data_IF_348719141383
#
_entry.id   IF_348719141383
#
_cell.length_a   1.000
_cell.length_b   1.000
_cell.length_c   1.000
_cell.angle_alpha   90.00
_cell.angle_beta   90.00
_cell.angle_gamma   90.00
#
_symmetry.space_group_name_H-M   'P 1'
#
loop_
_entity.id
_entity.type
_entity.pdbx_description
1 polymer ?
#
# COMPACT_ATOMS: atom_id res chain seq x y z
N UNK A 1 13.84 13.90 11.42
CA UNK A 1 14.67 13.90 10.44
C UNK A 1 15.49 12.61 10.55
N UNK A 2 15.47 12.23 11.54
CA UNK A 2 16.26 10.94 11.35
C UNK A 2 16.18 9.31 10.12
N UNK A 3 15.12 9.39 9.96
CA UNK A 3 14.70 8.51 8.91
C UNK A 3 14.54 9.05 7.15
N UNK A 4 14.48 10.23 7.25
CA UNK A 4 14.79 10.92 5.87
C UNK A 4 16.48 10.98 5.40
N UNK A 5 17.18 10.72 6.73
CA UNK A 5 18.64 10.34 6.36
C UNK A 5 18.83 9.27 6.53
N UNK A 6 17.86 8.36 6.53
CA UNK A 6 18.48 6.99 6.35
C UNK A 6 17.78 6.74 5.15
N UNK A 7 16.85 6.89 4.18
CA UNK A 7 16.31 6.73 3.43
C UNK A 7 17.11 7.57 2.35
N UNK A 8 17.95 8.66 2.21
CA UNK A 8 18.77 9.28 1.61
C UNK A 8 19.62 8.64 1.31
N UNK A 9 20.36 8.05 2.53
CA UNK A 9 22.03 6.91 2.93
C UNK A 9 21.45 6.06 1.91
N UNK A 10 20.24 5.26 1.82
CA UNK A 10 19.70 4.14 0.74
C UNK A 10 19.62 4.33 -0.33
N UNK A 11 19.51 5.73 -1.15
CA UNK A 11 18.80 5.74 -2.34
C UNK A 11 20.48 6.29 -2.97
N UNK A 12 21.21 6.88 -2.48
CA UNK A 12 22.78 6.73 -2.39
C UNK A 12 22.92 5.66 -2.72
N UNK A 13 23.38 4.47 -1.95
CA UNK A 13 23.74 3.38 -1.99
C UNK A 13 22.87 2.44 -3.06
N UNK A 14 21.78 2.65 -3.49
CA UNK A 14 20.82 1.80 -4.61
C UNK A 14 21.48 3.20 -5.93
N UNK A 15 21.69 3.90 -5.97
CA UNK A 15 22.40 4.78 -7.25
C UNK A 15 23.81 4.43 -7.41
N UNK A 16 24.53 4.39 -6.48
CA UNK A 16 25.88 3.21 -6.88
C UNK A 16 26.03 2.13 -7.32
N UNK A 17 25.16 1.14 -6.63
CA UNK A 17 24.80 -0.57 -6.88
C UNK A 17 24.27 -0.64 -8.63
N UNK A 18 23.08 0.48 -8.84
CA UNK A 18 22.85 0.18 -10.45
C UNK A 18 24.15 1.07 -11.55
N UNK A 19 25.02 1.84 -10.79
CA UNK A 19 26.27 2.50 -11.44
C UNK A 19 26.96 1.48 -12.02
N UNK A 20 27.27 -0.06 -11.05
CA UNK A 20 28.04 -0.79 -11.05
C UNK A 20 27.13 -2.28 -11.89
N UNK A 21 25.97 -2.06 -11.21
CA UNK A 21 25.33 -3.14 -12.33
C UNK A 21 23.84 -2.48 -12.85
N UNK A 22 23.78 -2.18 -14.19
CA UNK A 22 22.67 -1.24 -14.62
C UNK A 22 21.58 -2.34 -15.37
N UNK A 23 21.91 -3.82 -15.29
CA UNK A 23 21.27 -4.69 -15.20
C UNK A 23 20.77 -5.72 -14.17
N UNK A 24 20.38 -5.07 -12.68
CA UNK A 24 20.03 -6.24 -11.84
C UNK A 24 18.88 -5.27 -11.73
N UNK A 25 17.78 -6.10 -11.82
CA UNK A 25 16.53 -5.51 -11.68
C UNK A 25 15.72 -5.04 -10.13
N UNK A 26 16.41 -6.50 -9.45
CA UNK A 26 16.28 -6.06 -7.70
C UNK A 26 17.13 -4.63 -7.24
N UNK A 27 17.99 -3.71 -7.81
CA UNK A 27 18.54 -2.96 -7.54
C UNK A 27 17.46 -1.62 -7.81
N UNK A 28 16.49 -1.73 -9.14
CA UNK A 28 15.60 -1.01 -9.61
C UNK A 28 14.70 -1.01 -8.89
N UNK A 29 14.20 -2.63 -8.22
CA UNK A 29 12.79 -2.92 -6.80
C UNK A 29 12.93 -1.81 -6.26
N UNK A 30 14.26 -2.22 -4.85
CA UNK A 30 15.16 -1.64 -4.48
C UNK A 30 14.82 0.26 -4.14
N UNK A 31 15.56 0.48 -5.34
CA UNK A 31 15.43 1.98 -5.46
C UNK A 31 14.27 2.30 -5.48
N UNK A 32 13.03 1.80 -6.44
CA UNK A 32 12.00 2.31 -6.53
C UNK A 32 11.19 2.14 -5.23
N UNK A 33 11.05 1.37 -3.95
CA UNK A 33 10.49 1.43 -2.89
C UNK A 33 11.13 2.57 -2.43
N UNK A 34 12.48 2.92 -2.14
CA UNK A 34 13.28 4.04 -1.11
C UNK A 34 12.15 5.64 -2.14
N UNK A 35 12.76 5.69 -3.38
CA UNK A 35 11.59 6.50 -4.09
C UNK A 35 10.25 6.73 -3.31
N UNK A 36 9.16 5.95 -3.01
CA UNK A 36 8.14 5.50 -2.79
C UNK A 36 8.09 6.13 -1.07
N UNK A 37 8.89 5.57 -0.32
CA UNK A 37 9.16 5.89 1.05
C UNK A 37 9.20 7.22 0.97
N UNK A 38 9.98 8.28 0.23
CA UNK A 38 10.51 9.55 0.21
C UNK A 38 8.93 10.53 -0.69
N UNK A 39 8.72 10.16 -0.90
CA UNK A 39 7.19 10.60 -1.65
C UNK A 39 7.25 10.54 -3.35
N UNK A 40 8.44 10.43 -3.81
CA UNK A 40 8.96 10.13 -5.19
C UNK A 40 8.44 9.37 -5.56
N UNK A 41 6.80 9.47 -6.20
CA UNK A 41 5.93 8.46 -6.46
C UNK A 41 6.31 8.20 -8.14
N UNK A 42 6.42 9.47 -8.98
CA UNK A 42 7.18 9.32 -10.31
C UNK A 42 8.01 7.98 -10.75
N UNK A 43 9.16 8.47 -10.13
CA UNK A 43 10.16 8.13 -9.75
C UNK A 43 10.16 6.23 -9.29
N UNK A 44 9.70 6.25 -8.67
CA UNK A 44 9.36 4.57 -8.07
C UNK A 44 8.33 3.83 -9.13
N UNK A 45 7.92 4.67 -9.81
CA UNK A 45 7.19 3.75 -11.12
C UNK A 45 7.87 3.30 -11.98
N UNK A 46 9.13 4.60 -12.04
CA UNK A 46 10.40 4.68 -13.77
C UNK A 46 11.02 3.02 -13.13
N UNK A 47 11.68 3.13 -11.62
CA UNK A 47 12.37 2.07 -11.58
C UNK A 47 11.53 0.44 -11.19
N UNK A 48 10.13 0.39 -11.25
CA UNK A 48 9.74 -0.64 -11.30
C UNK A 48 9.08 -0.93 -12.75
N UNK A 49 9.08 0.04 -13.43
CA UNK A 49 8.87 -0.54 -14.92
C UNK A 49 10.19 -0.67 -15.87
N UNK A 50 11.88 0.23 -15.09
CA UNK A 50 12.83 -0.71 -15.82
C UNK A 50 13.35 -1.87 -14.91
N UNK A 51 12.76 -2.16 -13.79
CA UNK A 51 12.65 -3.77 -13.53
C UNK A 51 12.43 -4.92 -14.30
N UNK A 52 11.01 -4.08 -14.76
CA UNK A 52 10.42 -4.88 -15.38
C UNK A 52 10.83 -5.20 -17.16
N UNK A 53 11.46 -4.44 -17.09
CA UNK A 53 12.16 -4.31 -18.38
C UNK A 53 13.60 -5.37 -18.52
N UNK A 54 14.09 -5.18 -17.64
CA UNK A 54 15.25 -6.33 -17.07
C UNK A 54 14.72 -7.80 -17.44
N UNK A 55 13.71 -8.00 -16.66
CA UNK A 55 13.19 -9.57 -16.08
C UNK A 55 11.14 -8.89 -15.95
N UNK A 56 10.76 -8.99 -17.11
CA UNK A 56 9.49 -9.22 -16.98
C UNK A 56 8.87 -10.42 -16.74
N UNK A 57 9.77 -11.50 -15.76
CA UNK A 57 9.12 -12.41 -14.93
C UNK A 57 8.83 -11.73 -13.50
N UNK A 58 9.41 -10.84 -13.31
CA UNK A 58 8.69 -9.98 -11.74
C UNK A 58 7.96 -9.35 -11.75
N UNK A 59 6.93 -9.28 -12.79
CA UNK A 59 5.78 -8.41 -12.65
C UNK A 59 4.88 -8.95 -11.72
N UNK A 60 4.35 -9.67 -11.71
CA UNK A 60 3.65 -10.17 -10.65
C UNK A 60 4.21 -10.10 -8.91
N UNK A 61 4.81 -10.03 -8.92
CA UNK A 61 5.93 -9.48 -7.72
C UNK A 61 6.47 -7.81 -7.37
N UNK A 62 5.77 -7.37 -8.21
CA UNK A 62 5.81 -5.50 -8.28
C UNK A 62 4.43 -5.32 -7.73
N UNK A 63 3.42 -5.32 -6.70
CA UNK A 63 2.80 -4.63 -5.74
C UNK A 63 2.73 -3.52 -5.05
N UNK A 64 4.35 -3.09 -5.09
CA UNK A 64 4.56 -1.83 -5.02
C UNK A 64 4.15 -0.47 -6.22
N UNK A 65 4.29 -0.96 -7.13
CA UNK A 65 4.15 -0.64 -8.46
C UNK A 65 2.69 0.06 -8.32
N UNK A 66 1.80 -1.19 -8.08
CA UNK A 66 0.15 -0.74 -7.92
C UNK A 66 0.14 0.29 -6.63
N UNK A 67 0.71 0.29 -5.85
CA UNK A 67 0.48 1.11 -4.61
C UNK A 67 0.93 2.46 -5.48
N UNK A 68 1.91 2.67 -5.82
CA UNK A 68 2.51 3.86 -6.90
C UNK A 68 1.59 4.10 -7.82
N UNK A 69 1.09 3.82 -8.75
CA UNK A 69 -0.14 3.74 -9.36
C UNK A 69 -1.44 4.75 -8.68
N UNK A 70 -1.73 4.11 -7.58
CA UNK A 70 -2.93 4.90 -6.68
C UNK A 70 -2.64 5.89 -6.40
N UNK A 71 -1.38 6.34 -5.70
CA UNK A 71 -0.80 7.95 -5.60
C UNK A 71 -0.60 8.90 -6.94
N UNK A 72 0.01 8.13 -7.88
CA UNK A 72 -0.42 9.25 -9.01
C UNK A 72 -1.61 9.06 -9.92
N UNK A 73 -2.58 8.78 -9.18
CA UNK A 73 -4.17 8.44 -10.09
C UNK A 73 -4.46 7.79 -11.03
N UNK A 74 -3.19 6.65 -11.01
CA UNK A 74 -3.66 5.56 -12.37
C UNK A 74 -4.42 4.59 -11.87
N UNK A 75 -5.28 4.85 -11.59
CA UNK A 75 -5.94 3.48 -10.68
C UNK A 75 -6.45 2.56 -11.67
N UNK A 76 -6.68 2.92 -13.10
CA UNK A 76 -7.13 1.52 -14.27
C UNK A 76 -5.49 0.64 -13.83
N UNK A 77 -4.20 1.50 -14.31
CA UNK A 77 -2.87 0.61 -14.07
C UNK A 77 -2.98 -0.12 -12.98
N UNK A 78 -3.23 0.85 -11.71
CA UNK A 78 -3.46 0.14 -10.52
C UNK A 78 -4.32 -1.14 -10.16
N UNK A 79 -5.48 -1.15 -10.45
CA UNK A 79 -6.40 -2.25 -11.13
C UNK A 79 -5.76 -3.52 -11.57
N UNK A 80 -5.08 -3.27 -12.71
CA UNK A 80 -4.68 -4.35 -13.60
C UNK A 80 -3.33 -4.64 -12.39
N UNK A 81 -2.37 -4.32 -12.29
CA UNK A 81 -1.48 -4.52 -11.54
C UNK A 81 -1.43 -5.50 -10.63
N UNK A 82 -2.72 -4.63 -9.69
CA UNK A 82 -3.06 -5.95 -7.95
C UNK A 82 -3.69 -7.36 -9.12
N UNK A 83 -4.30 -7.64 -10.23
CA UNK A 83 -4.59 -8.23 -10.48
C UNK A 83 -3.68 -9.29 -11.26
N UNK A 84 -2.73 -8.98 -11.70
CA UNK A 84 -1.63 -9.56 -11.78
C UNK A 84 -0.95 -10.33 -10.75
N UNK A 85 -0.98 -9.53 -9.70
CA UNK A 85 -0.06 -9.93 -8.60
C UNK A 85 -1.05 -11.39 -7.52
N UNK A 86 -2.24 -11.25 -7.37
CA UNK A 86 -3.15 -12.27 -7.30
C UNK A 86 -2.66 -13.38 -8.18
N UNK A 87 -2.15 -13.35 -9.27
CA UNK A 87 -1.96 -14.56 -9.68
C UNK A 87 -1.13 -15.47 -9.12
N UNK A 88 0.31 -14.70 -8.16
CA UNK A 88 1.26 -15.38 -7.34
C UNK A 88 0.66 -15.52 -5.87
N UNK A 89 0.00 -14.65 -5.91
CA UNK A 89 -0.32 -13.97 -4.19
C UNK A 89 -2.05 -14.25 -3.91
N UNK A 90 -2.47 -15.17 -4.29
CA UNK A 90 -4.01 -15.13 -4.52
C UNK A 90 -4.97 -14.97 -2.80
N UNK A 91 -4.07 -15.26 -1.77
CA UNK A 91 -4.94 -15.41 -0.67
C UNK A 91 -4.19 -14.38 0.70
N UNK A 92 -3.48 -13.11 -0.34
CA UNK A 92 -3.51 -12.08 0.67
C UNK A 92 -4.83 -10.75 0.44
N UNK A 93 -5.20 -10.09 1.83
CA UNK A 93 -5.55 -9.44 1.59
C UNK A 93 -5.27 -8.12 1.27
N UNK A 94 -4.28 -7.41 1.55
CA UNK A 94 -3.77 -6.79 0.88
C UNK A 94 -3.87 -6.37 -0.44
N UNK A 95 -3.60 -7.25 -1.40
CA UNK A 95 -3.55 -7.26 -2.43
C UNK A 95 -4.97 -6.90 -3.05
N UNK A 96 -5.61 -7.78 -2.39
CA UNK A 96 -7.44 -7.55 -3.07
C UNK A 96 -8.12 -6.50 -2.14
N UNK A 97 -7.52 -5.53 -1.24
CA UNK A 97 -8.00 -4.07 -0.84
C UNK A 97 -7.20 -3.13 -1.47
N UNK A 98 -6.25 -3.49 -1.93
CA UNK A 98 -5.50 -2.50 -3.04
C UNK A 98 -6.38 -2.64 -4.39
N UNK A 99 -6.59 -3.36 -5.19
CA UNK A 99 -7.46 -4.06 -6.12
C UNK A 99 -9.04 -2.92 -5.93
N UNK A 100 -9.59 -2.97 -4.52
CA UNK A 100 -10.97 -2.42 -4.19
C UNK A 100 -10.30 -1.08 -4.26
N UNK A 101 -9.76 -0.36 -3.23
CA UNK A 101 -9.31 0.92 -3.07
C UNK A 101 -9.27 2.00 -4.93
N UNK A 102 -8.39 1.43 -5.16
CA UNK A 102 -8.25 1.60 -7.08
C UNK A 102 -9.93 1.51 -7.96
N UNK A 103 -10.67 0.25 -8.06
CA UNK A 103 -11.76 0.34 -7.96
C UNK A 103 -12.70 1.54 -7.42
N UNK A 104 -12.71 1.75 -6.30
CA UNK A 104 -13.44 2.51 -5.75
C UNK A 104 -13.20 4.38 -6.08
N UNK A 105 -12.21 3.84 -6.63
CA UNK A 105 -11.69 5.34 -7.44
C UNK A 105 -12.61 5.83 -8.30
N UNK A 106 -12.52 4.66 -8.96
CA UNK A 106 -13.13 4.88 -10.63
C UNK A 106 -14.29 4.59 -10.80
N UNK A 107 -15.51 3.93 -9.92
CA UNK A 107 -16.57 3.45 -9.89
C UNK A 107 -17.31 3.27 -9.00
N UNK A 108 -16.61 4.01 -7.50
CA UNK A 108 -17.30 4.04 -6.33
C UNK A 108 -17.08 2.67 -5.24
N UNK A 109 -17.29 2.90 -4.25
CA UNK A 109 -17.32 2.05 -3.26
C UNK A 109 -18.77 0.71 -3.20
N UNK A 110 -19.82 0.70 -3.48
CA UNK A 110 -20.41 -0.16 -3.90
C UNK A 110 -20.07 -0.96 -4.92
N UNK A 111 -19.70 -0.64 -6.46
CA UNK A 111 -19.19 -1.52 -7.10
C UNK A 111 -18.00 -1.93 -6.70
N UNK A 112 -17.15 -1.42 -6.06
CA UNK A 112 -15.69 -1.85 -5.83
C UNK A 112 -16.41 -3.36 -4.48
N UNK A 113 -16.97 -2.68 -4.19
CA UNK A 113 -17.38 -3.92 -2.92
C UNK A 113 -17.83 -5.21 -3.57
N UNK A 114 -19.07 -5.43 -4.55
CA UNK A 114 -19.62 -6.23 -5.43
C UNK A 114 -18.11 -6.99 -6.33
N UNK A 115 -17.09 -6.31 -6.85
CA UNK A 115 -16.06 -6.73 -7.26
C UNK A 115 -15.22 -7.33 -6.40
N UNK A 116 -15.25 -7.33 -5.61
CA UNK A 116 -14.52 -8.11 -4.17
C UNK A 116 -14.11 -9.41 -4.55
N UNK A 117 -12.71 -9.63 -4.50
CA UNK A 117 -12.11 -11.06 -4.81
C UNK A 117 -12.04 -11.71 -3.48
N UNK A 118 -12.40 -12.66 -3.56
CA UNK A 118 -12.71 -13.81 -2.35
C UNK A 118 -11.39 -14.40 -1.85
N UNK A 119 -11.17 -13.81 -0.33
CA UNK A 119 -9.90 -14.37 0.42
C UNK A 119 -10.19 -15.45 1.16
N UNK A 120 -9.78 -16.37 1.01
CA UNK A 120 -10.08 -17.30 2.06
C UNK A 120 -9.07 -17.98 3.16
N UNK A 121 -7.70 -17.83 3.21
CA UNK A 121 -6.91 -18.32 4.36
C UNK A 121 -6.06 -17.06 4.73
N UNK A 122 -5.86 -15.89 4.84
CA UNK A 122 -5.17 -14.78 5.55
C UNK A 122 -4.82 -15.65 6.82
N UNK A 123 -3.26 -15.49 7.25
CA UNK A 123 -2.82 -16.18 8.76
C UNK A 123 -3.46 -15.27 9.86
N UNK A 124 -3.20 -13.45 9.30
CA UNK A 124 -3.56 -12.14 10.37
C UNK A 124 -4.91 -12.64 9.90
N UNK A 125 -5.15 -12.41 11.65
CA UNK A 125 -6.83 -11.89 12.09
C UNK A 125 -7.39 -10.52 11.88
N UNK A 126 -6.01 -9.55 12.03
CA UNK A 126 -5.87 -8.31 11.71
C UNK A 126 -6.77 -7.63 10.33
N UNK A 127 -6.27 -8.82 8.93
CA UNK A 127 -6.25 -8.30 7.80
C UNK A 127 -7.64 -9.36 7.48
N UNK A 128 -8.14 -10.34 8.29
CA UNK A 128 -9.49 -11.10 7.82
C UNK A 128 -10.65 -10.10 8.11
N UNK A 129 -10.09 -9.17 9.34
CA UNK A 129 -11.33 -8.29 10.03
C UNK A 129 -11.80 -7.06 9.00
N UNK A 130 -10.25 -6.62 8.40
CA UNK A 130 -10.24 -5.59 7.27
C UNK A 130 -11.10 -6.05 5.99
N UNK A 131 -10.75 -7.26 5.82
CA UNK A 131 -11.54 -8.08 4.61
C UNK A 131 -13.06 -7.91 4.54
N UNK A 132 -13.35 -8.46 5.72
CA UNK A 132 -14.95 -8.29 6.19
C UNK A 132 -15.56 -6.62 6.39
N UNK A 133 -14.91 -6.14 6.70
CA UNK A 133 -15.24 -4.67 6.86
C UNK A 133 -15.27 -4.18 5.46
N UNK A 134 -14.50 -4.42 4.21
CA UNK A 134 -14.51 -3.54 2.80
C UNK A 134 -15.73 -4.61 2.34
N UNK A 135 -15.81 -6.07 2.51
CA UNK A 135 -16.87 -7.07 2.39
C UNK A 135 -18.12 -6.08 2.76
N UNK A 136 -18.41 -5.57 3.69
CA UNK A 136 -19.70 -4.78 4.66
C UNK A 136 -20.29 -5.58 5.60
N UNK A 137 -19.94 -6.49 5.67
CA UNK A 137 -19.74 -7.80 6.67
C UNK A 137 -19.21 -7.31 8.32
N UNK A 138 -18.88 -6.83 8.76
CA UNK A 138 -18.46 -6.06 9.99
C UNK A 138 -18.38 -4.81 10.30
N UNK A 139 -18.19 -3.61 11.35
CA UNK A 139 -18.32 -2.25 11.57
C UNK A 139 -16.89 -2.04 11.92
N UNK A 140 -16.55 -0.22 11.65
CA UNK A 140 -15.04 0.05 11.99
C UNK A 140 -14.47 -0.30 13.32
N UNK A 141 -15.81 -0.83 14.18
CA UNK A 141 -15.79 -0.90 15.65
C UNK A 141 -14.78 -2.43 16.19
N UNK A 142 -15.69 -2.91 15.08
CA UNK A 142 -15.13 -4.63 15.09
C UNK A 142 -13.36 -4.87 14.93
N UNK A 143 -12.95 -4.17 14.12
CA UNK A 143 -11.63 -3.78 13.47
C UNK A 143 -10.82 -3.52 13.97
N UNK A 144 -11.26 -2.10 15.08
CA UNK A 144 -10.46 -1.45 15.95
C UNK A 144 -10.62 -2.62 17.05
N UNK A 145 -11.69 -3.32 17.45
CA UNK A 145 -11.40 -4.46 18.91
C UNK A 145 -10.13 -4.94 18.17
N UNK A 146 -10.08 -5.83 17.05
CA UNK A 146 -9.14 -6.80 16.73
C UNK A 146 -8.07 -5.82 16.66
N UNK A 147 -7.65 -4.63 16.28
CA UNK A 147 -6.52 -4.29 16.24
C UNK A 147 -5.66 -3.64 17.77
N UNK A 148 -6.97 -3.39 18.53
CA UNK A 148 -6.59 -3.43 20.04
C UNK A 148 -5.95 -4.59 20.59
N UNK A 149 -6.53 -5.96 20.32
CA UNK A 149 -5.66 -6.81 20.71
C UNK A 149 -4.88 -7.65 20.42
N UNK A 150 -4.05 -7.11 19.05
CA UNK A 150 -2.67 -7.39 18.12
C UNK A 150 -1.53 -6.45 19.00
N UNK A 151 -1.76 -5.17 19.71
CA UNK A 151 -1.08 -4.50 20.03
C UNK A 151 -0.99 -3.86 19.29
N UNK A 152 0.46 -3.47 19.14
CA UNK A 152 0.82 -1.83 17.78
C UNK A 152 0.85 -2.26 16.65
N UNK A 153 0.90 -3.48 16.13
CA UNK A 153 0.72 -3.87 14.86
C UNK A 153 -0.24 -3.67 14.17
N UNK A 154 -1.31 -4.52 14.98
CA UNK A 154 -2.72 -4.72 15.06
C UNK A 154 -3.81 -3.22 14.68
N UNK A 155 -2.93 -2.64 16.14
CA UNK A 155 -3.56 -0.65 15.82
C UNK A 155 -3.03 -0.52 14.38
N UNK A 156 -1.86 -0.33 13.94
CA UNK A 156 -1.44 0.32 12.91
C UNK A 156 -2.54 -0.33 11.58
N UNK A 157 -2.58 -1.57 11.25
CA UNK A 157 -3.37 -1.88 10.42
C UNK A 157 -5.05 -1.38 10.07
N UNK A 158 -5.27 -1.52 11.75
CA UNK A 158 -7.21 -1.17 11.41
C UNK A 158 -6.95 0.25 11.09
N UNK A 159 -6.53 1.01 11.58
CA UNK A 159 -6.21 2.83 11.46
C UNK A 159 -5.73 2.93 9.93
N UNK A 160 -4.85 2.33 9.61
CA UNK A 160 -4.12 2.64 8.03
C UNK A 160 -5.79 1.93 7.11
N UNK A 161 -6.12 1.33 7.35
CA UNK A 161 -7.28 0.20 6.18
C UNK A 161 -8.37 1.14 6.62
N UNK A 162 -8.74 1.85 7.80
CA UNK A 162 -9.94 2.19 7.97
C UNK A 162 -9.67 3.54 7.23
N UNK A 163 -8.70 4.19 7.53
CA UNK A 163 -8.38 5.65 6.76
C UNK A 163 -8.25 5.73 5.42
N UNK A 164 -7.96 5.13 4.71
CA UNK A 164 -7.63 4.07 3.13
C UNK A 164 -9.68 4.35 2.77
N UNK A 165 -10.26 3.35 3.85
CA UNK A 165 -11.25 3.03 3.11
C UNK A 165 -12.12 4.28 3.06
N UNK A 166 -11.97 5.26 4.36
CA UNK A 166 -13.00 6.35 4.39
C UNK A 166 -12.50 7.77 3.45
N UNK A 167 -11.32 7.41 2.49
CA UNK A 167 -10.90 8.36 1.81
C UNK A 167 -11.57 8.28 0.21
N UNK A 168 -11.84 6.36 0.06
CA UNK A 168 -12.77 6.67 -0.93
C UNK A 168 -14.22 6.51 -0.76
N UNK A 169 -14.50 6.76 0.70
CA UNK A 169 -16.30 6.77 1.18
C UNK A 169 -16.32 8.42 1.22
N UNK A 170 -15.62 9.13 0.73
CA UNK A 170 -15.76 10.77 0.99
C UNK A 170 -16.01 11.02 1.91
N UNK A 171 -15.72 10.22 3.12
CA UNK A 171 -15.07 10.55 5.02
C UNK A 171 -14.27 11.04 5.31
N UNK A 172 -14.07 12.50 4.75
CA UNK A 172 -12.32 13.13 4.80
C UNK A 172 -11.84 13.29 6.31
N UNK A 173 -12.67 13.76 7.45
CA UNK A 173 -12.35 13.67 8.87
C UNK A 173 -12.03 12.64 9.57
N UNK A 174 -12.71 11.31 9.29
CA UNK A 174 -12.73 9.80 9.48
C UNK A 174 -11.04 9.56 9.09
N UNK A 175 -11.07 9.87 7.51
CA UNK A 175 -9.65 9.39 6.92
C UNK A 175 -8.82 9.94 7.57
N UNK A 176 -8.73 11.05 7.73
CA UNK A 176 -7.37 12.32 8.33
C UNK A 176 -7.32 11.50 9.44
N UNK A 177 -8.44 11.24 10.01
CA UNK A 177 -8.09 11.12 11.82
C UNK A 177 -7.38 9.67 11.88
N UNK A 178 -7.65 8.72 11.50
CA UNK A 178 -7.31 7.08 11.17
C UNK A 178 -6.14 6.75 10.10
N UNK A 179 -5.19 7.79 9.45
CA UNK A 179 -4.18 7.91 8.77
C UNK A 179 -3.42 8.61 9.21
N UNK A 180 -3.58 9.66 10.53
CA UNK A 180 -2.51 10.38 11.27
C UNK A 180 -2.02 9.81 12.39
N UNK A 181 -3.46 8.73 13.18
CA UNK A 181 -3.00 7.93 14.38
C UNK A 181 -1.91 6.82 13.52
N UNK A 182 -2.20 6.34 12.38
CA UNK A 182 -1.36 5.09 11.88
C UNK A 182 -0.37 5.86 12.13
N UNK A 183 0.11 6.90 10.99
CA UNK A 183 1.45 7.44 10.85
C UNK A 183 2.00 7.52 11.56
N UNK A 184 1.25 8.56 12.95
CA UNK A 184 2.32 9.05 14.17
C UNK A 184 2.31 8.30 15.81
N UNK A 185 1.72 7.32 15.59
CA UNK A 185 1.33 6.58 16.93
C UNK A 185 1.61 5.12 16.58
N UNK A 186 1.30 4.73 16.02
CA UNK A 186 1.81 3.05 15.93
C UNK A 186 2.19 2.99 14.41
N UNK A 187 3.85 3.20 15.03
CA UNK A 187 4.81 3.52 13.98
C UNK A 187 5.53 1.68 13.82
N UNK A 188 5.53 1.00 13.15
CA UNK A 188 6.16 -0.51 12.70
C UNK A 188 7.00 -0.17 11.54
N UNK A 189 8.34 -1.15 12.31
CA UNK A 189 9.27 -1.20 10.86
C UNK A 189 8.88 -2.59 9.59
N UNK A 190 8.04 -1.29 8.86
CA UNK A 190 7.33 -2.19 7.85
C UNK A 190 7.17 -1.26 6.52
N UNK A 191 6.95 -2.01 5.65
CA UNK A 191 6.82 -0.87 4.08
C UNK A 191 5.66 -0.08 4.40
N UNK A 192 4.13 -0.90 4.91
CA UNK A 192 3.13 -0.09 5.30
C UNK A 192 2.96 1.23 5.61
N UNK A 193 4.14 1.07 6.87
CA UNK A 193 3.91 2.25 7.44
C UNK A 193 4.55 3.78 7.02
N UNK A 194 5.68 3.08 6.08
CA UNK A 194 6.16 4.42 5.33
C UNK A 194 4.83 4.97 4.31
N UNK A 195 4.31 3.89 3.72
CA UNK A 195 2.82 4.15 2.73
C UNK A 195 2.27 5.19 4.17
N UNK A 196 1.99 5.27 5.28
CA UNK A 196 1.11 5.83 5.92
C UNK A 196 1.29 7.38 6.43
N UNK A 197 2.78 7.30 6.24
CA UNK A 197 3.72 8.81 6.49
C UNK A 197 3.62 9.26 5.11
N UNK A 198 3.46 8.91 3.75
CA UNK A 198 3.51 9.32 2.65
C UNK A 198 1.97 9.48 1.68
N UNK A 199 0.92 8.87 2.43
CA UNK A 199 -0.15 9.33 2.61
C UNK A 199 -0.92 10.13 3.18
N UNK A 200 -0.49 10.50 4.38
CA UNK A 200 -0.38 11.42 4.60
C UNK A 200 0.42 12.82 4.91
N UNK A 201 1.38 12.92 3.91
CA UNK A 201 2.09 14.23 3.16
C UNK A 201 1.30 14.26 2.22
N UNK A 202 1.05 13.30 1.27
CA UNK A 202 0.30 13.84 -0.67
C UNK A 202 -0.78 14.26 0.41
N UNK A 203 -1.74 14.19 1.20
CA UNK A 203 -2.59 14.66 1.67
C UNK A 203 -2.93 15.59 2.55
N UNK A 204 -1.74 16.44 2.80
CA UNK A 204 -1.91 17.59 3.87
C UNK A 204 -2.61 17.11 4.81
N UNK A 205 -2.50 15.82 5.55
CA UNK A 205 -2.67 15.27 6.82
C UNK A 205 -2.19 15.74 8.16
N UNK A 206 -3.23 16.60 9.19
CA UNK A 206 -2.50 17.37 10.32
C UNK A 206 -3.43 16.43 11.42
#
# INVERSE_FOLDING_TARGET
MFFLNSLESQLQQWNYTISQQPHNPNAYIRRGMVYFKLGKIEESIQDFDSAEKIDFRLTPYLWQRGLSYYYVERFAEGVKQFEIDLTVNAQDVEETVWRYLCMARLTGVEQARNALLPVKNDPRRIMRCVYDFYAGICQADDVLNIGRTEGKKGNFYSHLYLGLYYEVANQIDLAQEYIVKAADQYKIDDYMWYLSVVHKQLRNYH
#
